data_IF_039921565260
#
_entry.id   IF_039921565260
#
_cell.length_a   1.000
_cell.length_b   1.000
_cell.length_c   1.000
_cell.angle_alpha   90.00
_cell.angle_beta   90.00
_cell.angle_gamma   90.00
#
_symmetry.space_group_name_H-M   'P 1'
#
loop_
_entity.id
_entity.type
_entity.pdbx_description
1 polymer ?
#
# COMPACT_ATOMS: atom_id res chain seq x y z
N UNK A 1 -27.57 -24.31 3.99
CA UNK A 1 -28.68 -25.16 3.57
C UNK A 1 -30.03 -23.47 4.00
N UNK A 2 -30.74 -23.71 2.73
CA UNK A 2 -31.52 -22.39 2.54
C UNK A 2 -32.58 -21.65 3.31
N UNK A 3 -32.72 -20.43 2.83
CA UNK A 3 -34.12 -20.21 3.13
C UNK A 3 -33.65 -18.78 2.02
N UNK A 4 -34.64 -18.54 0.70
CA UNK A 4 -34.85 -17.41 0.48
C UNK A 4 -35.71 -16.54 0.95
N UNK A 5 -36.03 -15.31 1.39
CA UNK A 5 -37.20 -14.71 2.06
C UNK A 5 -37.48 -13.41 1.14
N UNK A 6 -38.60 -13.01 0.66
CA UNK A 6 -39.36 -12.42 -0.72
C UNK A 6 -39.18 -10.76 -0.79
N UNK A 7 -38.59 -9.63 0.12
CA UNK A 7 -38.69 -8.83 0.12
C UNK A 7 -37.26 -8.33 0.13
N UNK A 8 -37.22 -7.51 -1.25
CA UNK A 8 -35.59 -7.16 -1.30
C UNK A 8 -35.52 -5.80 -0.36
N UNK A 9 -34.50 -6.57 0.59
CA UNK A 9 -34.00 -5.19 1.24
C UNK A 9 -32.93 -5.50 2.40
N UNK A 10 -31.69 -5.40 2.03
CA UNK A 10 -30.85 -6.05 2.86
C UNK A 10 -29.95 -4.62 3.98
N UNK A 11 -30.35 -4.90 5.07
CA UNK A 11 -29.94 -4.06 6.43
C UNK A 11 -29.03 -4.97 7.10
N UNK A 12 -28.02 -4.57 7.51
CA UNK A 12 -26.71 -4.70 7.92
C UNK A 12 -27.38 -5.27 9.79
N UNK A 13 -27.16 -6.69 9.69
CA UNK A 13 -27.64 -7.14 10.97
C UNK A 13 -26.15 -7.50 11.41
N UNK A 14 -26.14 -6.49 12.82
CA UNK A 14 -25.17 -6.82 14.23
C UNK A 14 -24.79 -8.23 14.45
N UNK A 15 -23.67 -8.73 14.33
CA UNK A 15 -22.60 -9.71 14.58
C UNK A 15 -23.09 -11.41 14.95
N UNK A 16 -22.99 -12.20 14.78
CA UNK A 16 -22.42 -13.27 15.02
C UNK A 16 -22.04 -14.13 14.45
N UNK A 17 -20.76 -14.47 14.27
CA UNK A 17 -20.07 -15.98 13.80
C UNK A 17 -19.11 -16.04 12.79
N UNK A 18 -18.01 -16.50 13.05
CA UNK A 18 -16.79 -17.06 12.00
C UNK A 18 -16.34 -16.53 11.07
N UNK A 19 -14.85 -16.84 11.67
CA UNK A 19 -13.35 -15.86 11.17
C UNK A 19 -12.85 -15.16 11.17
N UNK A 20 -12.73 -14.25 12.64
CA UNK A 20 -12.24 -13.22 12.90
C UNK A 20 -10.94 -13.08 12.57
N UNK A 21 -10.33 -12.12 11.43
CA UNK A 21 -9.23 -11.80 10.90
C UNK A 21 -8.07 -12.00 11.56
N UNK A 22 -7.19 -12.03 12.70
CA UNK A 22 -6.29 -12.66 13.25
C UNK A 22 -6.26 -13.76 12.71
N UNK A 23 -6.75 -14.99 12.46
CA UNK A 23 -6.56 -16.01 12.42
C UNK A 23 -5.97 -16.15 10.90
N UNK A 24 -6.65 -15.71 9.81
CA UNK A 24 -5.83 -16.36 8.62
C UNK A 24 -4.98 -15.42 8.32
N UNK A 25 -4.34 -14.03 8.96
CA UNK A 25 -2.60 -14.16 9.19
C UNK A 25 -1.61 -14.96 9.59
N UNK A 26 -2.06 -15.06 10.87
CA UNK A 26 -1.02 -15.99 11.84
C UNK A 26 -0.98 -17.37 11.39
N UNK A 27 -1.86 -18.13 10.62
CA UNK A 27 -2.10 -19.58 9.98
C UNK A 27 -1.36 -19.32 8.62
N UNK A 28 -0.92 -17.92 8.18
CA UNK A 28 0.26 -17.87 6.68
C UNK A 28 1.67 -17.68 7.19
N UNK A 29 1.56 -17.14 8.77
CA UNK A 29 3.34 -17.12 9.32
C UNK A 29 3.47 -18.46 9.33
N UNK A 30 2.55 -19.13 10.52
CA UNK A 30 3.23 -20.02 10.70
C UNK A 30 3.57 -21.47 9.83
N UNK A 31 2.97 -21.68 8.65
CA UNK A 31 3.28 -22.39 7.83
C UNK A 31 4.71 -21.83 7.07
N UNK A 32 4.60 -21.01 7.14
CA UNK A 32 6.37 -20.41 6.66
C UNK A 32 7.83 -20.44 8.06
N UNK A 33 7.08 -21.06 9.02
CA UNK A 33 8.37 -20.68 10.12
C UNK A 33 9.11 -19.57 10.66
N UNK A 34 8.47 -18.96 10.26
CA UNK A 34 8.09 -17.23 10.78
C UNK A 34 8.19 -16.87 11.77
N UNK A 35 8.65 -17.20 12.90
CA UNK A 35 8.19 -16.31 13.86
C UNK A 35 8.98 -14.86 14.16
N UNK A 36 8.16 -13.79 14.99
CA UNK A 36 8.64 -12.21 14.72
C UNK A 36 9.22 -12.60 16.11
N UNK A 37 10.62 -12.72 16.28
CA UNK A 37 11.22 -12.22 17.95
C UNK A 37 11.06 -10.95 17.81
N UNK A 38 10.16 -9.75 18.52
CA UNK A 38 10.31 -9.11 19.36
C UNK A 38 11.49 -9.14 20.17
N UNK A 39 12.53 -8.86 20.19
CA UNK A 39 13.88 -9.10 20.90
C UNK A 39 13.82 -6.91 21.32
N UNK A 40 13.89 -7.10 22.92
CA UNK A 40 14.04 -6.07 23.30
C UNK A 40 15.60 -4.90 23.09
N UNK A 41 15.03 -4.05 23.47
CA UNK A 41 16.33 -2.79 22.84
C UNK A 41 16.83 -2.32 23.54
N UNK A 42 18.35 -2.87 23.12
CA UNK A 42 19.65 -2.35 23.60
C UNK A 42 20.55 -1.28 22.76
N UNK A 43 20.84 -0.36 23.53
CA UNK A 43 21.74 0.82 23.35
C UNK A 43 22.36 0.99 21.98
N UNK A 44 22.03 0.99 21.06
CA UNK A 44 22.42 1.30 19.46
C UNK A 44 21.08 1.43 18.81
N UNK A 45 20.70 2.16 18.78
CA UNK A 45 18.77 2.38 18.73
C UNK A 45 18.12 4.17 18.31
N UNK A 46 19.67 4.33 18.93
CA UNK A 46 19.02 6.02 17.94
C UNK A 46 18.78 6.36 16.68
N UNK A 47 20.21 6.01 16.12
CA UNK A 47 19.94 5.74 14.59
C UNK A 47 19.10 5.13 14.11
N UNK A 48 18.64 3.75 14.36
CA UNK A 48 17.63 2.83 14.05
C UNK A 48 16.40 3.08 13.93
N UNK A 49 16.24 3.66 15.41
CA UNK A 49 14.63 4.73 15.41
C UNK A 49 14.63 6.05 14.73
N UNK A 50 15.81 6.58 14.23
CA UNK A 50 15.39 7.77 13.53
C UNK A 50 15.61 7.28 11.97
N UNK A 51 16.01 6.22 11.68
CA UNK A 51 15.92 5.86 10.38
C UNK A 51 14.30 5.14 10.37
N UNK A 52 13.84 4.64 11.11
CA UNK A 52 12.69 3.69 11.05
C UNK A 52 11.46 4.99 11.13
N UNK A 53 11.57 5.89 12.19
CA UNK A 53 10.79 7.48 11.54
C UNK A 53 11.02 8.18 10.22
N UNK A 54 12.06 8.29 9.54
CA UNK A 54 11.83 9.02 8.54
C UNK A 54 11.35 7.54 7.55
N UNK A 55 11.64 6.58 7.52
CA UNK A 55 10.32 5.66 6.38
C UNK A 55 9.32 6.10 6.93
N UNK A 56 8.98 5.78 8.00
CA UNK A 56 6.95 6.55 8.34
C UNK A 56 6.63 7.39 7.39
N UNK A 57 7.49 8.94 7.67
CA UNK A 57 7.20 9.75 7.10
C UNK A 57 7.53 9.69 5.68
N UNK A 58 7.98 9.15 5.10
CA UNK A 58 7.99 8.79 3.38
C UNK A 58 7.15 7.78 2.63
N UNK A 59 6.55 7.29 3.80
CA UNK A 59 5.30 5.99 3.57
C UNK A 59 4.04 6.77 3.69
N UNK A 60 4.25 8.18 4.71
CA UNK A 60 2.73 9.08 5.08
C UNK A 60 2.90 9.97 3.65
N UNK A 61 4.24 10.39 3.00
CA UNK A 61 3.96 11.30 2.03
C UNK A 61 3.61 10.65 0.64
N UNK A 62 4.08 9.77 0.70
CA UNK A 62 3.73 8.22 -0.62
C UNK A 62 2.07 7.97 -0.37
N UNK A 63 1.88 7.75 0.25
CA UNK A 63 0.19 7.39 0.76
C UNK A 63 -0.47 8.66 0.59
N UNK A 64 -0.66 9.96 0.76
CA UNK A 64 -1.05 11.07 0.17
C UNK A 64 -0.52 11.56 -1.16
N UNK A 65 0.12 11.05 -1.77
CA UNK A 65 0.40 11.54 -2.90
C UNK A 65 -0.11 10.26 -3.72
N UNK A 66 -0.08 9.36 -3.39
CA UNK A 66 -1.04 7.93 -3.94
C UNK A 66 -2.30 8.29 -4.02
N UNK A 67 -2.64 8.96 -3.31
CA UNK A 67 -4.50 9.09 -2.35
C UNK A 67 -5.19 10.10 -3.87
N UNK A 68 -3.87 11.47 -3.47
CA UNK A 68 -4.19 12.23 -4.41
C UNK A 68 -3.90 11.80 -6.22
N UNK A 69 -3.34 10.98 -6.57
CA UNK A 69 -2.73 10.43 -7.91
C UNK A 69 -4.26 10.21 -8.51
N UNK A 70 -4.74 9.05 -7.22
CA UNK A 70 -5.39 8.46 -7.87
C UNK A 70 -7.22 9.80 -8.28
N UNK A 71 -7.16 10.38 -7.49
CA UNK A 71 -8.31 11.55 -7.92
C UNK A 71 -8.14 12.96 -8.93
N UNK A 72 -6.81 12.67 -8.92
CA UNK A 72 -6.35 13.78 -9.69
C UNK A 72 -5.77 14.18 -11.17
N UNK A 73 -5.47 12.34 -11.48
CA UNK A 73 -4.45 11.98 -12.95
C UNK A 73 -5.30 11.09 -13.86
N UNK A 74 -4.97 10.74 -14.95
CA UNK A 74 -6.01 10.06 -15.60
C UNK A 74 -6.23 8.49 -15.09
N UNK A 75 -4.62 8.19 -15.39
CA UNK A 75 -4.38 6.76 -15.13
C UNK A 75 -5.32 6.45 -13.62
N UNK A 76 -5.46 7.43 -12.33
CA UNK A 76 -6.27 7.69 -11.45
C UNK A 76 -7.62 7.42 -11.64
N UNK A 77 -8.41 8.10 -12.65
CA UNK A 77 -9.67 7.73 -12.72
C UNK A 77 -10.00 6.64 -13.68
N UNK A 78 -8.88 5.90 -14.37
CA UNK A 78 -9.07 4.52 -15.14
C UNK A 78 -8.72 3.79 -13.70
N UNK A 79 -8.16 3.89 -12.57
CA UNK A 79 -7.94 2.48 -11.56
C UNK A 79 -9.54 2.80 -10.99
N UNK A 80 -9.86 4.35 -10.10
CA UNK A 80 -11.32 4.43 -9.81
C UNK A 80 -12.26 3.73 -10.64
N UNK A 81 -12.61 3.83 -12.18
CA UNK A 81 -13.23 3.00 -12.49
C UNK A 81 -13.01 1.47 -12.59
N UNK A 82 -11.91 1.25 -12.26
CA UNK A 82 -11.60 -0.20 -12.31
C UNK A 82 -12.23 -0.85 -10.91
N UNK A 83 -12.00 0.30 -9.75
CA UNK A 83 -12.36 -0.59 -8.52
C UNK A 83 -13.58 -0.28 -8.45
N UNK A 84 -14.58 0.92 -8.93
CA UNK A 84 -16.00 0.51 -9.02
C UNK A 84 -16.70 -0.82 -9.53
N UNK A 85 -16.19 -0.96 -10.94
CA UNK A 85 -16.72 -2.10 -11.83
C UNK A 85 -16.19 -3.22 -10.81
N UNK A 86 -15.30 -3.11 -10.16
CA UNK A 86 -15.06 -4.14 -9.47
C UNK A 86 -15.53 -4.61 -8.05
N UNK A 87 -16.87 -3.61 -7.72
CA UNK A 87 -18.04 -3.69 -6.32
C UNK A 87 -17.28 -3.40 -5.08
N UNK A 88 -16.13 -1.82 -5.60
CA UNK A 88 -15.78 -1.18 -4.20
C UNK A 88 -16.49 -0.04 -4.43
N UNK A 89 -16.44 0.27 -3.09
CA UNK A 89 -17.76 1.52 -3.41
C UNK A 89 -16.37 2.66 -2.79
N UNK A 90 -16.97 4.12 -2.63
CA UNK A 90 -16.45 5.44 -2.36
C UNK A 90 -15.68 5.28 -0.98
N UNK A 91 -16.61 5.12 -0.11
CA UNK A 91 -16.19 5.08 1.14
C UNK A 91 -15.34 3.66 1.13
N UNK A 92 -15.52 3.15 0.87
CA UNK A 92 -14.21 1.86 1.03
C UNK A 92 -13.02 2.13 0.51
N UNK A 93 -13.15 2.50 -0.54
CA UNK A 93 -11.90 3.31 -1.17
C UNK A 93 -11.24 4.44 -0.67
N UNK A 94 -12.20 5.27 0.24
CA UNK A 94 -11.71 6.25 0.90
C UNK A 94 -11.04 5.42 2.56
N UNK A 95 -12.22 4.34 2.96
CA UNK A 95 -12.16 4.15 4.33
C UNK A 95 -10.32 3.79 4.51
N UNK A 96 -10.15 2.45 3.31
CA UNK A 96 -8.64 2.03 3.13
C UNK A 96 -7.94 2.70 2.11
N UNK A 97 -8.09 4.58 2.03
CA UNK A 97 -6.73 5.62 1.63
C UNK A 97 -6.19 4.37 0.43
N UNK A 98 -7.15 4.04 -0.52
CA UNK A 98 -6.79 3.50 -1.60
C UNK A 98 -6.15 4.66 -2.56
N UNK A 99 -4.83 4.47 -3.17
CA UNK A 99 -4.19 5.63 -3.97
C UNK A 99 -4.12 4.76 -5.46
N UNK A 100 -3.43 5.71 -6.50
CA UNK A 100 -2.95 4.94 -8.03
C UNK A 100 -1.40 5.55 -8.27
N UNK A 101 -1.09 4.38 -8.89
CA UNK A 101 0.58 5.37 -9.49
C UNK A 101 0.07 6.27 -10.36
N UNK A 102 1.33 7.29 -10.62
CA UNK A 102 0.91 8.23 -11.87
C UNK A 102 1.02 7.45 -13.26
N UNK A 103 0.88 8.19 -14.55
CA UNK A 103 1.21 7.77 -15.56
C UNK A 103 3.38 7.41 -15.94
N UNK A 104 3.89 8.54 -14.61
CA UNK A 104 5.41 9.03 -15.29
C UNK A 104 5.67 7.48 -14.40
N UNK A 105 7.13 7.16 -14.86
CA UNK A 105 7.79 6.49 -14.67
C UNK A 105 8.57 6.85 -12.98
N UNK A 106 8.56 7.72 -12.88
CA UNK A 106 9.31 8.37 -11.40
C UNK A 106 8.52 9.40 -10.55
N UNK A 107 7.33 9.12 -11.02
CA UNK A 107 6.33 9.93 -10.26
C UNK A 107 6.25 10.85 -9.15
N UNK A 108 6.12 9.72 -8.35
CA UNK A 108 6.37 9.60 -6.92
C UNK A 108 7.88 10.01 -6.41
N UNK A 109 9.05 9.25 -7.14
CA UNK A 109 9.98 9.68 -6.64
C UNK A 109 10.68 11.09 -6.59
N UNK A 110 10.04 12.04 -7.76
CA UNK A 110 10.69 13.33 -8.41
C UNK A 110 9.59 14.30 -7.63
N UNK A 111 8.47 13.55 -7.08
CA UNK A 111 7.53 14.60 -6.08
C UNK A 111 8.24 14.48 -4.82
N UNK A 112 9.22 13.51 -4.28
CA UNK A 112 9.54 13.65 -2.93
C UNK A 112 10.93 13.88 -2.60
N UNK A 113 11.59 13.99 -3.90
CA UNK A 113 13.39 14.50 -3.78
C UNK A 113 12.29 16.62 -3.93
N UNK A 114 11.25 17.04 -4.74
CA UNK A 114 11.10 18.16 -4.60
C UNK A 114 10.24 18.36 -3.01
N UNK A 115 10.13 17.85 -2.02
CA UNK A 115 9.76 17.85 -1.06
C UNK A 115 11.35 17.71 0.13
N UNK A 116 12.15 17.65 -0.58
CA UNK A 116 13.56 17.60 0.03
C UNK A 116 13.74 16.11 0.77
N UNK A 117 12.80 15.34 0.68
CA UNK A 117 13.43 13.60 0.83
C UNK A 117 14.76 13.50 -0.42
N UNK A 118 16.10 12.81 0.45
CA UNK A 118 17.00 12.59 0.06
C UNK A 118 16.90 11.50 -0.92
N UNK A 119 17.05 10.94 -2.15
CA UNK A 119 17.38 10.25 -3.15
C UNK A 119 18.29 8.56 -2.04
N UNK A 120 19.06 8.89 -1.77
CA UNK A 120 19.24 7.76 -0.32
C UNK A 120 18.62 6.52 0.42
N UNK A 121 17.56 8.19 1.28
CA UNK A 121 16.34 7.57 1.83
C UNK A 121 15.22 7.36 1.44
N UNK A 122 15.10 7.61 0.13
CA UNK A 122 14.05 7.22 -0.80
C UNK A 122 13.99 5.88 -1.58
N UNK A 123 15.51 5.63 -1.83
CA UNK A 123 15.78 4.22 -2.21
C UNK A 123 15.90 3.10 -0.87
N UNK A 124 16.47 3.77 0.45
CA UNK A 124 16.04 2.73 1.67
C UNK A 124 14.95 2.16 2.05
N UNK A 125 13.65 3.57 1.32
CA UNK A 125 12.47 2.90 1.51
C UNK A 125 11.75 2.19 0.42
N UNK A 126 12.27 1.70 0.25
CA UNK A 126 12.07 0.30 -1.26
C UNK A 126 10.84 1.55 -2.13
N UNK A 127 10.90 2.72 -2.17
CA UNK A 127 9.87 3.71 -2.89
C UNK A 127 10.36 3.71 -4.45
N UNK A 128 11.69 3.48 -4.43
CA UNK A 128 12.39 3.99 -5.56
C UNK A 128 13.57 2.88 -5.89
N UNK A 129 13.44 2.81 -7.35
CA UNK A 129 14.51 1.63 -7.49
C UNK A 129 15.92 1.89 -8.36
N UNK A 130 17.14 1.90 -7.57
CA UNK A 130 18.65 2.24 -9.14
C UNK A 130 17.61 1.92 -10.18
N UNK A 131 18.50 2.62 -11.58
CA UNK A 131 18.64 2.04 -12.58
C UNK A 131 19.62 2.83 -13.49
N UNK A 132 20.48 2.45 -13.90
CA UNK A 132 22.24 2.56 -15.03
C UNK A 132 21.18 2.99 -16.15
N UNK A 133 20.13 2.45 -16.46
CA UNK A 133 19.38 2.54 -18.09
C UNK A 133 18.66 3.90 -17.71
N UNK A 134 17.82 4.58 -16.75
CA UNK A 134 17.37 5.49 -17.12
C UNK A 134 18.31 6.64 -16.60
N UNK A 135 18.05 7.58 -17.36
CA UNK A 135 18.76 9.09 -17.34
C UNK A 135 19.18 9.92 -16.18
N UNK A 136 18.13 9.53 -15.31
CA UNK A 136 18.00 10.12 -14.04
C UNK A 136 18.43 9.35 -12.88
N UNK A 137 18.84 7.69 -13.29
CA UNK A 137 19.75 7.26 -12.16
C UNK A 137 18.75 6.25 -11.15
N UNK A 138 17.34 6.87 -11.35
CA UNK A 138 16.40 5.78 -10.88
C UNK A 138 14.92 5.62 -11.20
N UNK A 139 13.78 4.89 -10.81
CA UNK A 139 12.42 4.96 -11.20
C UNK A 139 11.62 4.69 -10.01
N UNK A 140 10.34 5.03 -10.15
CA UNK A 140 9.50 4.81 -8.81
C UNK A 140 9.19 2.83 -9.18
N UNK A 141 9.12 2.07 -7.67
CA UNK A 141 9.15 0.80 -7.16
C UNK A 141 7.74 0.34 -8.11
N UNK A 142 6.62 1.31 -7.67
CA UNK A 142 5.17 1.01 -8.10
C UNK A 142 5.15 1.92 -9.49
N UNK A 143 4.40 1.07 -10.45
CA UNK A 143 4.24 2.07 -11.71
C UNK A 143 2.60 0.76 -12.42
N UNK A 144 2.06 2.08 -12.97
CA UNK A 144 0.73 1.25 -13.48
C UNK A 144 -0.12 0.55 -12.74
N UNK A 145 -0.30 0.95 -11.47
CA UNK A 145 -0.81 -0.16 -10.23
C UNK A 145 -1.56 1.39 -9.45
N UNK A 146 -2.95 0.40 -9.14
CA UNK A 146 -3.53 0.71 -7.71
C UNK A 146 -2.61 0.28 -6.29
N UNK A 147 -2.71 1.23 -5.50
CA UNK A 147 -1.79 1.37 -4.60
C UNK A 147 -2.57 0.98 -3.18
N UNK A 148 -2.65 -0.33 -2.47
CA UNK A 148 -3.08 -0.38 -1.36
C UNK A 148 -1.96 -0.18 0.05
N UNK A 149 -2.69 1.04 0.90
CA UNK A 149 -1.84 0.95 1.81
C UNK A 149 -1.59 0.03 3.13
N UNK A 150 -0.48 -0.04 3.27
CA UNK A 150 -0.28 -1.38 4.68
C UNK A 150 0.44 -0.53 5.80
N UNK A 151 -0.74 -0.59 6.80
CA UNK A 151 -0.32 -0.10 8.39
C UNK A 151 -0.46 -0.88 9.21
N UNK A 152 0.56 -0.51 10.07
CA UNK A 152 0.54 -1.25 11.76
C UNK A 152 -0.29 -1.30 12.48
N UNK A 153 -0.12 -1.79 13.55
CA UNK A 153 -1.22 -1.91 14.58
C UNK A 153 -1.15 -0.34 15.46
N UNK A 154 -0.32 0.68 14.88
CA UNK A 154 -0.88 2.48 14.60
C UNK A 154 -1.14 2.86 14.48
N UNK A 155 -1.53 2.22 13.05
CA UNK A 155 -1.97 2.85 12.13
C UNK A 155 -0.89 3.74 10.60
N UNK A 156 0.20 3.46 11.10
CA UNK A 156 1.40 3.97 10.35
C UNK A 156 1.42 3.44 8.96
N UNK A 157 1.87 3.87 8.05
CA UNK A 157 1.99 2.98 6.68
C UNK A 157 3.70 2.61 6.58
N UNK A 158 3.38 1.36 6.56
CA UNK A 158 4.87 0.79 6.78
C UNK A 158 4.88 0.07 5.37
N UNK A 159 3.93 0.02 4.44
CA UNK A 159 4.23 -0.54 3.59
C UNK A 159 3.44 -0.72 2.15
N UNK A 160 3.62 -1.01 0.75
CA UNK A 160 2.32 -0.62 0.12
C UNK A 160 2.18 -2.26 -0.96
N UNK A 161 1.03 -2.30 -0.63
CA UNK A 161 1.01 -3.59 -2.06
C UNK A 161 0.21 -2.73 -3.53
N UNK A 162 0.33 -3.33 -4.51
CA UNK A 162 0.59 -2.62 -6.02
C UNK A 162 -0.37 -3.83 -6.64
N UNK A 163 -1.63 -3.28 -7.23
CA UNK A 163 -2.37 -4.57 -8.34
C UNK A 163 -2.34 -3.51 -9.34
N UNK A 164 -2.17 -4.39 -10.66
CA UNK A 164 -2.46 -3.83 -11.87
C UNK A 164 -3.83 -4.10 -12.11
N UNK A 165 -4.66 -3.05 -13.31
CA UNK A 165 -5.48 -3.02 -13.77
C UNK A 165 -5.78 -3.68 -15.13
N UNK A 166 -4.54 -3.76 -15.82
CA UNK A 166 -4.50 -4.32 -17.23
C UNK A 166 -4.04 -5.87 -16.88
N UNK A 167 -3.66 -6.78 -18.25
CA UNK A 167 -3.65 -7.89 -18.09
C UNK A 167 -1.71 -8.08 -18.16
N UNK A 168 -1.13 -7.11 -17.73
CA UNK A 168 0.30 -7.07 -17.02
C UNK A 168 0.41 -8.17 -15.93
N UNK A 169 1.94 -8.59 -16.40
CA UNK A 169 2.24 -9.54 -14.93
C UNK A 169 3.55 -8.86 -14.54
N UNK A 170 3.89 -9.06 -13.04
CA UNK A 170 2.96 -10.08 -12.17
C UNK A 170 1.77 -9.18 -11.77
N UNK A 171 0.08 -9.73 -11.85
CA UNK A 171 -0.62 -9.23 -10.88
C UNK A 171 -0.76 -7.90 -9.62
N UNK A 172 0.23 -8.61 -8.77
CA UNK A 172 0.47 -7.90 -7.65
C UNK A 172 1.79 -7.79 -7.27
N UNK A 173 2.49 -6.95 -6.65
CA UNK A 173 3.83 -6.77 -6.03
C UNK A 173 3.93 -5.72 -4.93
N UNK A 174 4.79 -6.17 -3.80
CA UNK A 174 4.68 -6.17 -2.54
C UNK A 174 5.94 -5.24 -2.49
N UNK A 175 5.62 -3.80 -1.58
CA UNK A 175 7.42 -3.48 -1.33
C UNK A 175 8.60 -4.41 -0.71
N UNK A 176 9.65 -4.36 -0.61
CA UNK A 176 10.86 -5.09 -0.43
C UNK A 176 10.67 -4.87 1.21
N UNK A 177 11.33 -6.11 1.56
CA UNK A 177 11.51 -5.90 3.10
C UNK A 177 12.65 -5.00 4.20
#
# INVERSE_FOLDING_TARGET
>A
KYITSKNGKIKPARRSGSLEFPEAIQRLADRVGYKPKYQQVRAGEGRGAANKEKIYRINQLAKDFYRKSLKETAFGQECLQYLLKRGYTEETIDFFEIGSCTEKWAGFAEYALDKGIRLSDLLASGLAIRSEKSSRGFYDQFRHRIIFPITDVMDRVVAFGGRVIDDSLPKYVNSPE
#
